data_IF_334955609455
#
_entry.id   IF_334955609455
#
_cell.length_a   1.000
_cell.length_b   1.000
_cell.length_c   1.000
_cell.angle_alpha   90.00
_cell.angle_beta   90.00
_cell.angle_gamma   90.00
#
_symmetry.space_group_name_H-M   'P 1'
#
loop_
_entity.id
_entity.type
_entity.pdbx_description
1 polymer ?
#
# COMPACT_ATOMS: atom_id res chain seq x y z
N UNK A 1 -6.38 8.91 -14.37
CA UNK A 1 -6.21 8.11 -13.22
C UNK A 1 -7.21 6.69 -13.83
N UNK A 2 -6.81 5.44 -13.54
CA UNK A 2 -7.60 3.76 -13.36
C UNK A 2 -7.19 3.76 -11.92
N UNK A 3 -8.01 3.21 -11.28
CA UNK A 3 -8.30 2.23 -10.04
C UNK A 3 -8.38 0.56 -9.86
N UNK A 4 -7.84 -0.35 -10.16
CA UNK A 4 -7.55 -1.67 -9.64
C UNK A 4 -8.16 -2.58 -8.65
N UNK A 5 -8.94 -3.10 -8.15
CA UNK A 5 -9.11 -3.47 -7.10
C UNK A 5 -8.24 -4.88 -7.06
N UNK A 6 -7.54 -5.32 -6.30
CA UNK A 6 -6.65 -6.71 -6.26
C UNK A 6 -7.46 -7.48 -5.57
N UNK A 7 -7.27 -6.86 -4.10
CA UNK A 7 -8.14 -7.97 -3.41
C UNK A 7 -7.52 -7.72 -2.28
N UNK A 8 -8.38 -7.76 -0.83
CA UNK A 8 -8.05 -6.98 0.83
C UNK A 8 -7.81 -5.55 0.71
N UNK A 9 -6.87 -5.07 0.87
CA UNK A 9 -6.34 -3.26 0.81
C UNK A 9 -5.14 -3.33 0.41
N UNK A 10 -5.34 -4.37 -1.08
CA UNK A 10 -4.26 -3.95 -2.27
C UNK A 10 -5.12 -2.92 -3.56
N UNK A 11 -5.08 -1.90 -3.85
CA UNK A 11 -5.35 -1.78 -5.20
C UNK A 11 -3.78 -1.45 -6.01
N UNK A 12 -4.23 -1.67 -7.33
CA UNK A 12 -2.95 -0.66 -8.37
C UNK A 12 -4.12 0.36 -8.83
N UNK A 13 -3.00 1.95 -8.80
CA UNK A 13 -3.67 2.90 -9.26
C UNK A 13 -2.86 3.16 -10.21
N UNK A 14 -2.99 3.35 -11.26
CA UNK A 14 -2.50 3.75 -12.74
C UNK A 14 -2.56 5.14 -13.08
N UNK A 15 -1.69 6.63 -12.73
CA UNK A 15 -1.99 7.63 -13.29
C UNK A 15 -1.91 7.41 -14.94
N UNK A 16 -2.58 8.66 -15.70
CA UNK A 16 -2.63 8.94 -16.67
C UNK A 16 -0.87 8.58 -17.61
N UNK A 17 0.00 9.12 -17.17
CA UNK A 17 1.30 9.22 -17.79
C UNK A 17 1.90 7.69 -17.68
N UNK A 18 0.94 6.54 -16.64
CA UNK A 18 1.37 5.10 -16.34
C UNK A 18 2.23 4.67 -15.41
N UNK A 19 2.47 5.61 -14.72
CA UNK A 19 3.18 5.81 -13.41
C UNK A 19 2.08 4.76 -12.51
N UNK A 20 2.49 3.61 -11.63
CA UNK A 20 1.82 2.11 -10.48
C UNK A 20 1.99 2.68 -9.43
N UNK A 21 1.21 2.79 -8.93
CA UNK A 21 0.93 2.78 -6.98
C UNK A 21 0.23 1.27 -6.44
N UNK A 22 1.26 0.42 -5.96
CA UNK A 22 0.19 -0.38 -5.52
C UNK A 22 -0.22 -0.05 -3.51
N UNK A 23 -1.31 -0.51 -3.22
CA UNK A 23 -1.59 -0.26 -1.82
C UNK A 23 -1.29 -1.73 -1.15
N UNK A 24 -0.38 -1.81 0.01
CA UNK A 24 -1.02 -2.60 1.14
C UNK A 24 -0.88 -4.17 0.24
N UNK A 25 0.09 -4.53 -0.41
CA UNK A 25 0.39 -5.96 -0.95
C UNK A 25 0.09 -7.53 -0.26
N UNK A 26 -0.64 -8.15 -0.20
CA UNK A 26 -0.52 -8.74 0.57
C UNK A 26 -0.06 -10.39 -0.13
N UNK A 27 0.21 -11.25 0.56
CA UNK A 27 0.71 -12.72 0.31
C UNK A 27 -0.13 -13.54 0.29
N UNK A 28 -0.40 -14.83 -0.23
CA UNK A 28 -1.48 -15.99 -0.45
C UNK A 28 -1.78 -16.49 1.03
N UNK A 29 -2.74 -16.79 1.62
CA UNK A 29 -2.80 -17.70 3.13
C UNK A 29 -4.14 -18.18 3.01
N UNK A 30 -3.97 -19.24 3.78
CA UNK A 30 -5.42 -20.20 3.69
C UNK A 30 -6.73 -19.24 4.39
N UNK A 31 -6.39 -18.35 4.85
CA UNK A 31 -8.11 -17.42 5.63
C UNK A 31 -7.49 -16.23 4.75
N UNK A 32 -6.67 -15.91 3.59
CA UNK A 32 -6.72 -14.76 2.60
C UNK A 32 -6.71 -15.21 1.16
N UNK A 33 -8.20 -15.67 0.85
CA UNK A 33 -8.59 -16.18 -0.38
C UNK A 33 -8.54 -15.41 -1.91
N UNK A 34 -8.21 -14.12 -1.79
CA UNK A 34 -7.26 -13.39 -2.74
C UNK A 34 -7.04 -13.90 -3.80
N UNK A 35 -6.69 -13.54 -5.50
CA UNK A 35 -5.52 -14.01 -6.17
C UNK A 35 -4.30 -13.11 -5.66
N UNK A 36 -3.11 -14.41 -7.06
CA UNK A 36 -1.93 -13.47 -5.91
C UNK A 36 -1.96 -12.30 -6.94
N UNK A 37 -1.30 -11.18 -6.68
CA UNK A 37 -0.76 -9.94 -6.84
C UNK A 37 0.34 -10.56 -8.37
N UNK A 38 -0.35 -10.23 -9.19
CA UNK A 38 0.86 -10.50 -10.50
C UNK A 38 1.54 -9.06 -11.34
N UNK A 39 1.25 -7.69 -10.89
CA UNK A 39 0.65 -6.86 -11.01
C UNK A 39 1.94 -6.28 -10.81
N UNK A 40 3.06 -4.85 -11.59
CA UNK A 40 4.17 -3.89 -11.59
C UNK A 40 3.34 -3.23 -10.78
N UNK A 41 4.59 -2.42 -10.32
CA UNK A 41 4.60 -1.23 -9.58
C UNK A 41 5.87 -0.11 -9.40
N UNK A 42 5.87 0.68 -9.76
CA UNK A 42 6.66 2.14 -9.26
C UNK A 42 6.75 2.63 -7.63
N UNK A 43 5.48 2.62 -7.37
CA UNK A 43 5.73 2.98 -5.91
C UNK A 43 4.91 1.82 -5.33
N UNK A 44 4.99 1.78 -3.66
CA UNK A 44 4.19 0.76 -3.23
C UNK A 44 4.04 1.47 -1.97
N UNK A 45 2.88 1.64 -1.37
CA UNK A 45 2.19 1.86 0.03
C UNK A 45 2.16 0.84 0.71
N UNK A 46 3.11 1.01 2.18
CA UNK A 46 2.26 -0.14 3.11
C UNK A 46 1.94 0.48 4.59
N UNK A 47 0.91 0.56 5.07
CA UNK A 47 0.20 0.85 5.97
C UNK A 47 0.64 0.68 7.17
N UNK A 48 0.51 -0.70 7.65
CA UNK A 48 1.47 -1.26 8.72
C UNK A 48 1.99 -2.88 8.37
N UNK A 49 2.62 -3.00 9.24
CA UNK A 49 3.86 -4.13 9.34
C UNK A 49 2.88 -5.72 9.19
N UNK A 50 1.82 -5.78 9.21
CA UNK A 50 0.90 -7.21 9.24
C UNK A 50 1.41 -7.88 8.15
N UNK A 51 1.37 -9.32 8.38
CA UNK A 51 1.81 -9.90 6.69
C UNK A 51 0.65 -10.24 5.69
N UNK A 52 -0.52 -9.96 6.07
CA UNK A 52 -1.48 -9.24 5.51
C UNK A 52 -1.21 -7.99 4.28
N UNK A 53 -0.70 -6.77 4.49
CA UNK A 53 -0.71 -5.60 4.25
C UNK A 53 0.67 -5.26 3.90
N UNK A 54 1.70 -5.88 4.50
CA UNK A 54 3.10 -5.55 3.84
C UNK A 54 3.93 -6.62 3.09
N UNK A 55 3.63 -7.27 2.30
CA UNK A 55 4.41 -8.08 1.53
C UNK A 55 4.66 -7.36 -0.02
N UNK A 56 5.81 -6.75 0.81
CA UNK A 56 6.17 -5.58 -1.05
C UNK A 56 7.04 -6.83 -2.13
N UNK A 57 7.59 -8.01 -1.49
CA UNK A 57 7.92 -8.63 -2.50
C UNK A 57 7.43 -9.76 -3.33
N UNK A 58 6.33 -9.69 -3.65
CA UNK A 58 4.98 -10.37 -4.59
C UNK A 58 5.38 -8.98 -5.63
N UNK A 59 5.60 -7.74 -5.42
CA UNK A 59 4.80 -6.86 -6.38
C UNK A 59 6.42 -6.82 -7.15
N UNK A 60 5.82 -6.71 -8.52
CA UNK A 60 6.91 -6.95 -9.62
C UNK A 60 7.73 -5.54 -9.93
N UNK A 61 8.87 -5.73 -10.02
CA UNK A 61 9.58 -4.15 -10.61
C UNK A 61 10.38 -3.99 -9.11
N UNK A 62 10.88 -3.03 -9.24
CA UNK A 62 11.71 -2.35 -8.05
C UNK A 62 10.99 -1.12 -7.49
N UNK A 63 9.53 -1.15 -6.67
CA UNK A 63 9.40 0.22 -6.52
C UNK A 63 9.85 0.86 -5.25
N UNK A 64 9.58 1.97 -5.18
CA UNK A 64 10.06 2.68 -3.84
C UNK A 64 8.73 2.65 -3.07
N UNK A 65 9.35 2.23 -1.63
CA UNK A 65 8.32 1.76 -0.83
C UNK A 65 7.94 3.23 0.54
N UNK A 66 6.97 3.26 0.53
CA UNK A 66 6.10 4.56 1.35
C UNK A 66 5.55 4.03 2.36
N UNK A 67 6.27 4.06 3.68
CA UNK A 67 5.84 3.69 5.16
C UNK A 67 6.10 4.33 6.19
N UNK A 68 6.24 5.60 5.92
CA UNK A 68 6.36 6.24 6.57
C UNK A 68 5.39 7.48 6.90
N UNK A 69 4.88 7.92 8.26
CA UNK A 69 3.68 8.74 9.00
C UNK A 69 5.05 10.29 8.50
N UNK A 70 3.98 11.46 8.05
CA UNK A 70 4.89 12.68 7.41
C UNK A 70 4.81 12.91 6.02
N UNK A 71 5.52 13.91 5.63
CA UNK A 71 5.61 13.85 4.18
C UNK A 71 6.96 13.16 3.75
N UNK A 72 6.54 12.58 2.57
CA UNK A 72 7.47 12.11 1.87
C UNK A 72 7.13 11.70 0.30
N UNK A 73 7.93 11.66 -0.63
CA UNK A 73 8.07 12.32 -1.98
C UNK A 73 8.65 10.48 -2.58
N UNK A 74 8.00 10.14 -3.70
CA UNK A 74 8.17 8.94 -4.23
C UNK A 74 8.33 9.03 -6.00
N UNK A 75 8.98 8.81 -6.50
CA UNK A 75 8.88 9.64 -8.35
C UNK A 75 8.06 10.56 -8.32
N UNK A 76 8.07 11.60 -7.71
CA UNK A 76 7.72 12.63 -7.96
C UNK A 76 6.17 13.24 -7.73
N UNK A 77 5.77 12.13 -6.56
CA UNK A 77 4.82 12.30 -6.22
C UNK A 77 4.72 12.37 -4.51
N UNK A 78 4.13 13.22 -4.17
CA UNK A 78 4.08 13.95 -2.54
C UNK A 78 2.71 12.78 -1.85
N UNK A 79 3.60 11.64 -0.67
CA UNK A 79 2.57 10.93 -0.04
C UNK A 79 2.48 12.10 1.37
N UNK A 80 1.09 12.28 2.03
CA UNK A 80 1.12 12.67 3.41
C UNK A 80 0.94 11.33 4.20
N UNK A 81 1.65 10.92 4.91
CA UNK A 81 1.20 9.79 5.89
C UNK A 81 0.63 10.45 7.32
N UNK A 82 -0.60 9.97 7.42
CA UNK A 82 -1.29 10.20 8.78
C UNK A 82 -1.47 9.18 9.50
N UNK A 83 -0.66 9.23 10.78
CA UNK A 83 -0.67 8.50 12.08
C UNK A 83 -2.00 7.93 12.46
N UNK A 84 -2.35 7.17 12.55
CA UNK A 84 -3.35 6.20 13.02
C UNK A 84 -3.51 5.06 14.16
N UNK A 85 -4.25 4.26 14.32
CA UNK A 85 -4.06 3.14 14.84
C UNK A 85 -4.94 2.20 14.47
N UNK A 86 -4.29 0.72 14.51
CA UNK A 86 -5.08 -0.53 13.57
C UNK A 86 -5.98 -1.38 14.42
N UNK A 87 -6.73 -0.62 15.51
CA UNK A 87 -7.79 -0.92 16.84
C UNK A 87 -8.15 0.27 17.24
N UNK A 88 -9.14 0.35 17.96
CA UNK A 88 -10.19 0.89 18.77
C UNK A 88 -8.98 1.55 20.41
N UNK A 89 -8.15 0.61 20.57
CA UNK A 89 -7.57 1.10 21.78
C UNK A 89 -5.83 1.44 22.02
N UNK A 90 -6.07 2.30 20.79
CA UNK A 90 -5.04 3.12 20.74
C UNK A 90 -3.46 2.12 19.92
N UNK A 91 -3.64 1.14 19.50
CA UNK A 91 -2.58 0.41 18.93
C UNK A 91 -2.24 -0.89 20.00
N UNK A 92 -2.57 -0.33 21.09
CA UNK A 92 -2.66 -1.78 22.00
C UNK A 92 -3.06 -3.18 21.68
N UNK A 93 -3.77 -3.29 20.93
CA UNK A 93 -4.28 -4.65 20.90
C UNK A 93 -3.76 -5.06 19.09
N UNK A 94 -3.41 -4.25 17.98
CA UNK A 94 -3.14 -3.94 16.80
C UNK A 94 -2.18 -3.50 16.16
N UNK A 95 -1.29 -2.56 16.96
CA UNK A 95 0.10 -1.66 16.83
C UNK A 95 -0.86 -0.29 15.74
N UNK A 96 0.53 0.24 15.38
CA UNK A 96 -0.29 1.39 14.67
C UNK A 96 -0.35 1.23 13.40
N UNK A 97 -0.82 2.64 12.92
CA UNK A 97 -1.34 2.42 11.01
C UNK A 97 -1.25 3.81 10.69
N UNK A 98 -1.02 3.73 9.27
CA UNK A 98 -0.79 4.79 8.45
C UNK A 98 -1.41 4.87 7.66
N UNK A 99 -2.36 6.17 7.71
CA UNK A 99 -3.32 6.79 6.35
C UNK A 99 -2.36 7.33 5.03
N UNK A 100 -2.55 6.71 4.26
CA UNK A 100 -2.08 7.45 3.34
C UNK A 100 -2.84 8.68 2.21
N UNK A 101 -2.54 10.07 2.06
CA UNK A 101 -3.09 10.75 0.72
C UNK A 101 -2.04 11.22 0.56
N UNK A 102 -2.27 11.08 -1.28
CA UNK A 102 -1.44 11.52 -2.51
C UNK A 102 -2.64 12.16 -3.64
N UNK A 103 -2.17 12.93 -4.58
CA UNK A 103 -2.52 13.28 -5.83
C UNK A 103 -2.39 12.56 -6.51
N UNK A 104 -3.36 12.09 -7.55
CA UNK A 104 -2.81 11.38 -8.72
C UNK A 104 -3.53 11.84 -9.80
N UNK A 105 -3.32 11.56 -11.15
CA UNK A 105 -4.16 12.03 -12.39
C UNK A 105 -4.62 10.86 -13.09
#
# INVERSE_FOLDING_TARGET
MNIKYLGHAAFVITSDAGLKIITDPYGTAPDLTYGEITESADIVTVSHDHFDHSNVAVVRGNPEVVRRTGRSTAKGIEFKGIASYHDEAKGRLRGDNIIFCFEVD
#
